data_IF_595742808046
#
_entry.id   IF_595742808046
#
_cell.length_a   1.000
_cell.length_b   1.000
_cell.length_c   1.000
_cell.angle_alpha   90.00
_cell.angle_beta   90.00
_cell.angle_gamma   90.00
#
_symmetry.space_group_name_H-M   'P 1'
#
loop_
_entity.id
_entity.type
_entity.pdbx_description
1 polymer ?
#
# COMPACT_ATOMS: atom_id res chain seq x y z
N UNK A 1 -21.02 -22.13 9.96
CA UNK A 1 -20.14 -22.08 8.91
C UNK A 1 -20.45 -21.88 7.49
N UNK A 2 -20.48 -20.58 6.75
CA UNK A 2 -20.99 -19.70 6.23
C UNK A 2 -20.60 -20.88 4.54
N UNK A 3 -21.78 -21.42 4.29
CA UNK A 3 -21.57 -22.35 2.64
C UNK A 3 -21.50 -21.43 1.44
N UNK A 4 -20.56 -20.15 1.37
CA UNK A 4 -20.36 -19.33 -0.07
C UNK A 4 -19.21 -19.39 -0.13
N UNK A 5 -18.38 -20.52 -0.16
CA UNK A 5 -16.83 -20.54 -0.40
C UNK A 5 -16.44 -21.56 -1.64
N UNK A 6 -17.28 -22.13 -2.46
CA UNK A 6 -17.26 -22.80 -3.55
C UNK A 6 -18.82 -24.00 -3.24
N UNK A 7 -19.82 -23.55 -4.39
CA UNK A 7 -20.85 -24.92 -4.69
C UNK A 7 -19.97 -26.09 -5.52
N UNK A 8 -20.35 -27.03 -5.06
CA UNK A 8 -19.12 -28.07 -6.14
C UNK A 8 -20.30 -28.22 -7.47
N UNK A 9 -21.74 -28.06 -6.56
CA UNK A 9 -22.76 -28.36 -7.63
C UNK A 9 -23.65 -27.21 -7.79
N UNK A 10 -22.86 -26.15 -7.87
CA UNK A 10 -23.37 -24.65 -9.05
C UNK A 10 -23.98 -25.24 -10.79
N UNK A 11 -24.86 -24.92 -10.94
CA UNK A 11 -25.14 -25.40 -12.22
C UNK A 11 -25.09 -23.50 -13.12
N UNK A 12 -24.66 -23.40 -14.13
CA UNK A 12 -24.80 -22.33 -15.19
C UNK A 12 -25.15 -22.74 -16.23
N UNK A 13 -26.28 -21.81 -16.60
CA UNK A 13 -27.22 -22.24 -17.68
C UNK A 13 -27.02 -23.91 -18.10
N UNK A 14 -27.52 -24.64 -16.89
CA UNK A 14 -28.04 -26.35 -17.12
C UNK A 14 -26.86 -26.94 -16.77
N UNK A 15 -25.76 -26.82 -17.28
CA UNK A 15 -24.21 -27.45 -17.05
C UNK A 15 -23.65 -26.90 -15.39
N UNK A 16 -23.13 -28.04 -14.89
CA UNK A 16 -22.09 -27.66 -13.67
C UNK A 16 -20.71 -26.68 -14.31
N UNK A 17 -20.51 -25.81 -13.25
CA UNK A 17 -19.62 -25.08 -13.43
C UNK A 17 -18.22 -25.38 -13.61
N UNK A 18 -17.80 -26.55 -12.65
CA UNK A 18 -16.85 -27.63 -12.03
C UNK A 18 -17.35 -28.66 -13.18
N UNK A 19 -17.31 -29.77 -13.58
CA UNK A 19 -17.09 -30.72 -14.48
C UNK A 19 -16.82 -31.39 -13.22
N UNK A 20 -17.48 -32.91 -13.12
CA UNK A 20 -16.65 -34.42 -12.26
C UNK A 20 -16.03 -34.65 -13.19
N UNK A 21 -15.60 -34.73 -14.36
CA UNK A 21 -13.84 -34.81 -14.82
C UNK A 21 -12.91 -34.14 -14.27
N UNK A 22 -13.04 -32.79 -14.10
CA UNK A 22 -12.26 -31.74 -13.33
C UNK A 22 -11.94 -32.45 -11.79
N UNK A 23 -13.16 -32.51 -10.99
CA UNK A 23 -12.95 -32.58 -10.08
C UNK A 23 -12.02 -34.27 -9.74
N UNK A 24 -12.77 -35.38 -10.40
CA UNK A 24 -12.09 -36.39 -10.60
C UNK A 24 -10.35 -36.45 -10.38
N UNK A 25 -10.41 -35.64 -11.58
CA UNK A 25 -8.42 -35.12 -12.00
C UNK A 25 -7.92 -34.62 -10.90
N UNK A 26 -8.37 -33.37 -10.08
CA UNK A 26 -8.45 -33.28 -8.73
C UNK A 26 -7.97 -33.92 -7.91
N UNK A 27 -8.86 -34.43 -7.22
CA UNK A 27 -8.84 -35.74 -6.62
C UNK A 27 -8.06 -36.97 -7.24
N UNK A 28 -7.49 -37.26 -8.39
CA UNK A 28 -6.38 -38.74 -7.93
C UNK A 28 -5.06 -37.66 -8.10
N UNK A 29 -5.03 -36.71 -9.04
CA UNK A 29 -3.44 -36.02 -8.54
C UNK A 29 -3.15 -35.69 -6.97
N UNK A 30 -4.06 -35.21 -6.10
CA UNK A 30 -4.43 -34.87 -4.23
C UNK A 30 -3.71 -36.15 -3.80
N UNK A 31 -4.68 -37.64 -4.40
CA UNK A 31 -4.45 -38.87 -3.62
C UNK A 31 -2.98 -39.35 -4.26
N UNK A 32 -2.15 -39.24 -4.83
CA UNK A 32 -0.92 -39.44 -5.41
C UNK A 32 -0.04 -39.64 -4.34
N UNK A 33 0.45 -40.72 -3.90
CA UNK A 33 1.22 -40.46 -2.98
C UNK A 33 2.83 -39.67 -2.96
N UNK A 34 3.13 -39.64 -4.15
CA UNK A 34 4.27 -38.45 -4.52
C UNK A 34 3.79 -37.16 -3.43
N UNK A 35 2.65 -36.63 -4.14
CA UNK A 35 2.24 -35.77 -3.39
C UNK A 35 1.48 -35.31 -1.84
N UNK A 36 1.97 -36.14 -0.95
CA UNK A 36 1.76 -35.92 0.58
C UNK A 36 1.67 -34.92 1.12
N UNK A 37 1.04 -34.27 1.32
CA UNK A 37 1.37 -32.64 2.21
C UNK A 37 0.71 -33.02 4.22
N UNK A 38 1.28 -34.58 4.60
CA UNK A 38 1.13 -34.56 6.14
C UNK A 38 2.46 -33.88 6.59
N UNK A 39 2.30 -33.17 8.20
CA UNK A 39 3.46 -33.05 9.09
C UNK A 39 4.95 -33.48 9.18
N UNK A 40 4.62 -34.77 8.65
CA UNK A 40 5.87 -36.11 8.51
C UNK A 40 6.42 -35.83 7.04
N UNK A 41 5.39 -35.17 6.15
CA UNK A 41 6.20 -35.12 4.85
C UNK A 41 6.75 -34.07 4.39
N UNK A 42 5.99 -32.63 4.80
CA UNK A 42 6.44 -31.04 4.51
C UNK A 42 6.61 -30.42 5.69
N UNK A 43 7.83 -29.37 6.04
CA UNK A 43 7.52 -28.55 6.83
C UNK A 43 6.18 -27.29 6.68
N UNK A 44 6.37 -27.38 8.56
CA UNK A 44 4.74 -27.03 9.30
C UNK A 44 4.13 -25.30 8.21
N UNK A 45 5.23 -24.82 7.85
CA UNK A 45 4.84 -23.98 7.15
C UNK A 45 4.71 -23.41 5.04
N UNK A 46 5.26 -24.84 4.99
CA UNK A 46 5.09 -25.11 3.18
C UNK A 46 3.56 -25.14 2.95
N UNK A 47 2.75 -25.35 3.41
CA UNK A 47 1.37 -24.99 2.74
C UNK A 47 0.58 -23.74 2.71
N UNK A 48 1.27 -22.60 3.68
CA UNK A 48 0.75 -21.59 3.40
C UNK A 48 1.76 -20.71 2.30
N UNK A 49 2.95 -21.26 2.70
CA UNK A 49 3.52 -20.82 1.19
C UNK A 49 3.13 -20.74 -0.11
N UNK A 50 3.29 -22.46 -0.05
CA UNK A 50 2.32 -22.93 -1.27
C UNK A 50 1.10 -21.88 -1.69
N UNK A 51 0.16 -21.66 -0.85
CA UNK A 51 -0.78 -21.06 -1.22
C UNK A 51 -1.01 -19.48 -1.62
N UNK A 52 0.18 -18.97 -0.42
CA UNK A 52 0.46 -17.52 -0.98
C UNK A 52 1.37 -17.64 -2.41
N UNK A 53 1.70 -18.34 -2.97
CA UNK A 53 2.31 -18.75 -4.86
C UNK A 53 1.06 -18.99 -4.89
N UNK A 54 0.10 -19.77 -4.63
CA UNK A 54 -1.08 -19.75 -5.95
C UNK A 54 -2.11 -18.43 -6.13
N UNK A 55 -2.13 -17.81 -4.67
CA UNK A 55 -2.61 -16.04 -4.63
C UNK A 55 -2.01 -15.49 -5.25
N UNK A 56 -0.88 -15.64 -5.71
CA UNK A 56 -0.08 -14.52 -6.27
C UNK A 56 0.02 -14.55 -7.68
N UNK A 57 -0.22 -15.92 -7.87
CA UNK A 57 -0.52 -16.66 -9.35
C UNK A 57 -1.61 -16.19 -9.74
N UNK A 58 -2.60 -16.04 -9.37
CA UNK A 58 -3.95 -15.68 -9.87
C UNK A 58 -4.22 -14.40 -9.85
N UNK A 59 -3.73 -13.64 -8.86
CA UNK A 59 -3.39 -12.38 -9.07
C UNK A 59 -2.25 -11.67 -10.03
N UNK A 60 -1.94 -12.53 -10.53
CA UNK A 60 -1.11 -12.49 -12.05
C UNK A 60 -1.78 -12.44 -13.32
N UNK A 61 -2.47 -13.16 -12.80
CA UNK A 61 -3.05 -13.73 -14.09
C UNK A 61 -4.61 -13.41 -14.69
N UNK A 62 -5.60 -12.50 -13.32
CA UNK A 62 -6.68 -12.06 -13.39
C UNK A 62 -6.50 -10.80 -14.17
N UNK A 63 -5.74 -10.01 -14.09
CA UNK A 63 -5.83 -8.93 -14.42
C UNK A 63 -6.18 -7.74 -13.42
N UNK A 64 -6.69 -6.14 -13.14
CA UNK A 64 -6.62 -5.37 -12.53
C UNK A 64 -7.60 -5.66 -11.65
N UNK A 65 -8.53 -6.72 -11.70
CA UNK A 65 -9.90 -7.26 -10.77
C UNK A 65 -9.17 -7.73 -9.31
N UNK A 66 -8.21 -9.12 -9.46
CA UNK A 66 -7.44 -9.93 -8.99
C UNK A 66 -5.77 -9.04 -8.21
N UNK A 67 -5.90 -8.10 -8.98
CA UNK A 67 -4.74 -7.18 -8.04
C UNK A 67 -4.94 -6.61 -6.80
N UNK A 68 -6.25 -5.77 -6.85
CA UNK A 68 -6.89 -4.87 -5.89
C UNK A 68 -6.75 -5.71 -4.45
N UNK A 69 -6.45 -6.92 -4.40
CA UNK A 69 -6.99 -7.89 -2.76
C UNK A 69 -5.71 -8.66 -2.66
N UNK A 70 -4.28 -8.33 -3.17
CA UNK A 70 -3.35 -8.58 -3.26
C UNK A 70 -2.16 -7.95 -2.75
N UNK A 71 -1.64 -7.45 -2.21
CA UNK A 71 -0.52 -6.66 -1.19
C UNK A 71 0.62 -7.30 -1.89
N UNK A 72 1.84 -6.91 -2.70
CA UNK A 72 3.10 -7.47 -2.72
C UNK A 72 3.53 -8.19 -1.35
N UNK A 73 4.36 -9.49 -1.51
CA UNK A 73 4.65 -10.32 -0.79
C UNK A 73 5.65 -9.66 0.32
N UNK A 74 6.83 -8.64 -0.60
CA UNK A 74 7.98 -7.71 -0.48
C UNK A 74 7.60 -6.63 0.41
N UNK A 75 6.63 -6.06 -0.02
CA UNK A 75 5.26 -4.49 0.67
C UNK A 75 5.06 -5.09 2.06
N UNK A 76 4.63 -6.38 2.00
CA UNK A 76 4.33 -6.52 3.52
C UNK A 76 5.27 -6.91 4.79
N UNK A 77 6.26 -7.55 4.33
CA UNK A 77 7.11 -8.25 4.90
C UNK A 77 8.03 -6.42 5.53
N UNK A 78 8.37 -5.48 4.43
CA UNK A 78 8.51 -4.29 4.92
C UNK A 78 7.53 -3.63 6.28
N UNK A 79 6.61 -3.37 5.69
CA UNK A 79 5.61 -2.96 6.85
C UNK A 79 5.41 -3.20 7.96
N UNK A 80 5.46 -4.86 7.94
CA UNK A 80 5.77 -6.01 9.18
C UNK A 80 6.88 -5.49 9.76
N UNK A 81 8.07 -5.17 9.57
CA UNK A 81 9.24 -5.15 9.61
C UNK A 81 9.48 -3.39 10.34
N UNK A 82 8.58 -2.68 9.70
CA UNK A 82 8.66 -1.07 10.29
C UNK A 82 8.14 -1.35 11.16
N UNK A 83 6.92 -1.77 11.47
CA UNK A 83 6.04 -1.33 12.51
C UNK A 83 6.83 -2.22 13.53
N UNK A 84 7.42 -3.82 13.67
CA UNK A 84 8.33 -4.42 14.48
C UNK A 84 7.21 -4.88 15.87
N UNK A 85 6.26 -5.70 15.66
CA UNK A 85 4.99 -5.97 16.44
C UNK A 85 5.85 -6.96 17.85
N UNK A 86 4.93 -6.43 18.92
CA UNK A 86 6.01 -7.06 19.93
C UNK A 86 4.24 -8.23 20.39
N UNK A 87 4.91 -9.16 21.17
CA UNK A 87 4.15 -10.29 21.70
C UNK A 87 3.10 -9.53 23.01
N UNK A 88 1.83 -10.19 22.21
CA UNK A 88 0.26 -9.89 22.55
C UNK A 88 -0.17 -8.61 22.21
N UNK A 89 -0.02 -7.88 21.32
CA UNK A 89 -0.75 -6.98 20.51
C UNK A 89 -1.54 -7.04 19.43
N UNK A 90 -2.72 -6.16 19.89
CA UNK A 90 -3.93 -6.37 19.03
C UNK A 90 -3.29 -5.64 17.76
N UNK A 91 -3.26 -6.58 16.36
CA UNK A 91 -3.35 -5.76 14.81
C UNK A 91 -4.50 -5.91 14.44
N UNK A 92 -4.98 -4.43 14.09
CA UNK A 92 -6.01 -4.68 13.06
C UNK A 92 -5.54 -4.35 11.22
N UNK A 93 -6.25 -5.07 10.20
CA UNK A 93 -6.23 -4.22 8.93
C UNK A 93 -7.33 -3.87 8.24
N UNK A 94 -7.89 -2.96 8.25
CA UNK A 94 -9.35 -2.71 8.14
C UNK A 94 -10.01 -2.67 6.70
N UNK A 95 -9.10 -2.78 6.12
CA UNK A 95 -8.84 -3.74 4.62
C UNK A 95 -8.17 -5.25 4.42
N UNK A 96 -8.94 -5.62 4.56
CA UNK A 96 -7.72 -7.09 4.96
C UNK A 96 -7.12 -8.26 3.59
N UNK A 97 -7.83 -8.30 2.57
CA UNK A 97 -7.90 -8.83 1.58
C UNK A 97 -7.58 -9.78 1.88
N UNK A 98 -6.59 -10.73 1.85
CA UNK A 98 -6.55 -12.73 2.01
C UNK A 98 -5.23 -12.28 3.21
N UNK A 99 -5.54 -11.53 4.21
CA UNK A 99 -5.32 -11.45 5.43
C UNK A 99 -3.47 -11.21 5.58
N UNK A 100 -2.69 -11.17 3.83
CA UNK A 100 -1.08 -11.47 4.10
C UNK A 100 -0.49 -10.11 5.10
N UNK A 101 -0.96 -9.15 5.52
CA UNK A 101 -0.53 -8.47 6.20
C UNK A 101 -0.41 -8.41 7.41
N UNK A 102 -1.65 -9.15 8.20
CA UNK A 102 -1.76 -9.87 9.70
C UNK A 102 -0.63 -10.54 9.67
N UNK A 103 -1.02 -11.69 8.64
CA UNK A 103 -0.22 -13.32 8.23
C UNK A 103 1.30 -12.65 8.46
N UNK A 104 2.20 -11.59 7.95
CA UNK A 104 3.28 -11.24 7.92
C UNK A 104 3.56 -10.17 9.26
N UNK A 105 3.06 -9.35 10.07
CA UNK A 105 2.84 -9.23 11.51
C UNK A 105 3.29 -10.02 12.12
N UNK A 106 2.70 -11.44 12.64
CA UNK A 106 3.48 -12.47 13.34
C UNK A 106 4.35 -13.20 12.80
N UNK A 107 4.89 -13.47 11.63
CA UNK A 107 5.95 -14.17 11.10
C UNK A 107 7.23 -13.43 11.47
N UNK A 108 6.95 -12.03 11.66
CA UNK A 108 8.11 -11.16 11.43
C UNK A 108 8.06 -11.38 13.13
N UNK A 109 7.29 -11.05 14.19
CA UNK A 109 7.28 -11.52 15.50
C UNK A 109 8.23 -13.15 15.89
N UNK A 110 7.72 -13.63 15.09
CA UNK A 110 8.34 -15.63 15.07
C UNK A 110 9.23 -14.77 14.66
N UNK A 111 10.04 -14.31 13.78
CA UNK A 111 11.51 -14.02 13.43
C UNK A 111 12.44 -13.21 14.72
N UNK A 112 11.94 -12.63 15.01
CA UNK A 112 12.11 -11.79 16.26
C UNK A 112 12.63 -11.95 17.45
N UNK A 113 11.71 -12.80 18.02
CA UNK A 113 11.41 -13.61 19.64
C UNK A 113 12.03 -15.11 19.19
N UNK A 114 13.01 -15.24 20.03
CA UNK A 114 13.07 -16.96 20.03
C UNK A 114 12.01 -17.79 21.08
N UNK A 115 11.44 -17.22 22.00
CA UNK A 115 10.15 -17.90 22.50
C UNK A 115 9.04 -17.13 22.31
N UNK A 116 7.93 -17.52 21.99
CA UNK A 116 6.59 -16.84 21.52
C UNK A 116 5.56 -17.13 22.79
N UNK A 117 5.50 -16.91 23.92
CA UNK A 117 4.48 -17.14 25.19
C UNK A 117 2.96 -16.27 24.49
N UNK A 118 2.89 -15.39 23.96
CA UNK A 118 1.59 -14.44 23.47
C UNK A 118 1.76 -14.31 21.99
N UNK A 119 0.75 -15.28 21.16
CA UNK A 119 0.88 -14.65 19.94
C UNK A 119 0.20 -13.36 19.89
N UNK A 120 0.56 -12.53 18.35
CA UNK A 120 -0.84 -11.09 18.23
C UNK A 120 -1.96 -11.53 18.08
N UNK A 121 -3.05 -10.83 18.56
CA UNK A 121 -4.53 -10.77 18.13
C UNK A 121 -4.54 -10.14 16.97
N UNK A 122 -5.11 -11.07 15.72
CA UNK A 122 -5.19 -10.60 14.30
C UNK A 122 -6.45 -10.40 14.17
N UNK A 123 -6.98 -8.75 13.67
CA UNK A 123 -8.02 -8.92 13.37
C UNK A 123 -8.39 -8.21 11.71
N UNK A 124 -8.77 -8.50 11.52
CA UNK A 124 -9.39 -8.09 9.83
C UNK A 124 -10.96 -7.99 9.58
N UNK A 125 -11.09 -6.98 8.52
CA UNK A 125 -12.25 -6.67 8.10
C UNK A 125 -11.93 -6.25 6.45
N UNK A 126 -13.32 -7.51 6.02
CA UNK A 126 -13.20 -7.73 4.25
C UNK A 126 -14.30 -7.46 3.59
N UNK A 127 -14.42 -6.45 2.67
CA UNK A 127 -15.94 -6.05 1.73
C UNK A 127 -16.17 -7.33 1.19
N UNK A 128 -15.06 -7.67 0.37
CA UNK A 128 -15.92 -8.99 -0.54
C UNK A 128 -16.00 -10.52 -0.20
N UNK A 129 -16.99 -10.82 -0.26
CA UNK A 129 -17.57 -12.17 0.12
C UNK A 129 -16.19 -13.00 -0.35
N UNK A 130 -15.79 -13.22 -1.65
CA UNK A 130 -14.65 -14.39 -1.70
C UNK A 130 -13.12 -13.75 -1.64
N UNK A 131 -12.86 -12.72 -1.10
CA UNK A 131 -11.59 -12.68 -0.74
C UNK A 131 -11.98 -12.95 0.91
N UNK A 132 -12.84 -12.53 1.37
CA UNK A 132 -13.15 -12.81 3.17
C UNK A 132 -12.94 -14.21 3.40
N UNK A 133 -13.28 -14.95 2.64
CA UNK A 133 -13.08 -16.46 2.39
C UNK A 133 -11.32 -17.17 2.20
N UNK A 134 -11.07 -16.38 1.58
CA UNK A 134 -9.55 -16.36 1.26
C UNK A 134 -8.55 -15.98 2.39
N UNK A 135 -9.07 -14.86 3.28
CA UNK A 135 -8.53 -14.51 4.47
C UNK A 135 -8.84 -15.66 5.38
N UNK A 136 -9.55 -15.86 6.00
CA UNK A 136 -10.01 -17.29 6.89
C UNK A 136 -9.37 -18.79 6.45
N UNK A 137 -9.00 -18.93 4.80
CA UNK A 137 -8.09 -19.85 4.75
C UNK A 137 -7.13 -20.09 4.90
N UNK A 138 -6.41 -18.47 4.53
CA UNK A 138 -4.96 -18.40 4.85
C UNK A 138 -4.41 -17.92 6.29
N UNK A 139 -5.46 -17.79 7.22
CA UNK A 139 -5.19 -17.90 8.34
C UNK A 139 -4.91 -19.14 9.08
N UNK A 140 -5.71 -20.35 8.69
CA UNK A 140 -5.94 -21.76 8.85
C UNK A 140 -4.87 -22.41 8.23
N UNK A 141 -4.39 -22.12 6.89
CA UNK A 141 -2.92 -22.75 6.41
C UNK A 141 -1.39 -22.15 7.08
N UNK A 142 -2.01 -21.37 7.85
CA UNK A 142 -0.35 -20.46 8.55
C UNK A 142 -0.68 -20.83 10.01
N UNK A 143 -1.47 -21.52 10.35
CA UNK A 143 -1.89 -22.39 11.97
C UNK A 143 -1.99 -20.98 12.95
N UNK A 144 -2.61 -19.66 12.36
CA UNK A 144 -2.88 -18.55 12.90
C UNK A 144 -4.50 -18.55 13.79
N UNK A 145 -4.98 -17.82 14.71
CA UNK A 145 -5.88 -17.84 15.06
C UNK A 145 -6.15 -15.94 14.65
N UNK A 146 -6.98 -15.18 14.09
CA UNK A 146 -7.78 -14.50 13.58
C UNK A 146 -8.99 -14.33 13.44
N UNK A 147 -9.37 -13.22 14.37
CA UNK A 147 -10.91 -12.52 13.71
C UNK A 147 -10.96 -11.99 12.44
N UNK A 148 -11.43 -12.51 11.49
CA UNK A 148 -11.84 -12.13 9.99
C UNK A 148 -13.59 -11.91 10.12
N UNK A 149 -14.02 -10.14 9.68
CA UNK A 149 -15.29 -10.06 9.72
C UNK A 149 -15.60 -9.39 8.07
N UNK A 150 -16.78 -9.96 8.04
CA UNK A 150 -17.10 -9.32 6.26
C UNK A 150 -17.88 -7.98 6.52
N UNK A 151 -17.82 -6.84 5.98
CA UNK A 151 -18.01 -5.38 5.86
C UNK A 151 -17.65 -4.30 5.54
N UNK A 152 -18.10 -3.39 5.13
CA UNK A 152 -17.59 -2.38 4.00
C UNK A 152 -17.27 -1.25 5.44
N UNK A 153 -15.60 -1.29 6.12
CA UNK A 153 -14.86 -0.59 6.73
C UNK A 153 -15.75 0.90 7.13
N UNK A 154 -15.54 1.50 5.72
CA UNK A 154 -15.67 3.05 5.78
C UNK A 154 -17.42 3.06 6.29
N UNK A 155 -18.30 2.63 5.65
CA UNK A 155 -19.97 2.38 6.19
C UNK A 155 -20.37 1.70 7.40
N UNK A 156 -19.51 0.90 7.67
CA UNK A 156 -19.95 0.18 8.58
C UNK A 156 -18.71 -1.08 9.62
N UNK A 157 -18.01 -0.20 10.16
CA UNK A 157 -17.04 -0.72 11.15
C UNK A 157 -18.00 -2.00 11.75
N UNK A 158 -16.89 -3.01 11.86
CA UNK A 158 -17.46 -4.00 12.89
C UNK A 158 -16.83 -4.19 14.21
N UNK A 159 -15.87 -3.88 14.26
CA UNK A 159 -14.80 -3.77 15.70
C UNK A 159 -15.02 -2.34 16.19
N UNK A 160 -16.07 -2.41 17.53
CA UNK A 160 -16.51 -1.89 18.57
C UNK A 160 -16.35 -2.41 19.67
N UNK A 161 -16.42 -1.28 20.70
CA UNK A 161 -15.99 -1.43 21.90
C UNK A 161 -16.90 -0.35 22.45
N UNK A 162 -18.35 -0.61 23.33
CA UNK A 162 -19.05 0.27 23.64
C UNK A 162 -19.49 1.52 22.68
N UNK A 163 -20.08 1.02 21.72
CA UNK A 163 -20.55 1.48 20.43
C UNK A 163 -19.13 2.52 19.99
N UNK A 164 -18.11 2.80 19.94
CA UNK A 164 -17.05 3.22 19.44
C UNK A 164 -16.37 2.49 18.73
N UNK A 165 -15.88 3.08 18.47
CA UNK A 165 -14.26 2.14 16.93
C UNK A 165 -13.61 1.62 18.60
N UNK A 166 -13.62 0.04 18.12
CA UNK A 166 -11.69 -0.59 18.96
C UNK A 166 -10.76 -0.25 18.38
N UNK A 167 -9.73 0.24 19.78
CA UNK A 167 -8.53 0.87 19.39
C UNK A 167 -7.71 -0.17 19.37
N UNK A 168 -6.54 -0.30 18.56
CA UNK A 168 -5.38 -1.57 18.88
C UNK A 168 -4.51 -0.72 18.85
N UNK A 169 -2.81 -1.36 19.21
CA UNK A 169 -1.71 -1.88 18.91
C UNK A 169 -1.08 -1.31 17.80
N UNK A 170 -1.42 -2.17 16.74
CA UNK A 170 -1.29 -2.10 15.53
C UNK A 170 -1.99 -1.94 14.42
N UNK A 171 -2.43 -1.11 13.19
CA UNK A 171 -2.95 -0.85 12.17
C UNK A 171 -2.33 -1.21 11.00
N UNK A 172 -1.93 -1.87 10.32
CA UNK A 172 -1.36 -2.06 9.24
C UNK A 172 -2.87 -2.84 7.73
N UNK A 173 -2.11 -1.69 6.85
CA UNK A 173 -3.51 -1.94 5.54
C UNK A 173 -2.35 -1.74 4.24
N UNK A 174 -3.42 -1.87 2.75
CA UNK A 174 -3.16 -1.40 1.91
C UNK A 174 -4.54 -1.09 1.26
N UNK A 175 -5.49 0.10 1.74
CA UNK A 175 -7.08 0.09 1.00
C UNK A 175 -6.45 0.64 -0.61
N UNK A 176 -7.75 0.29 -1.37
CA UNK A 176 -7.87 0.69 -2.87
C UNK A 176 -7.30 1.95 -2.79
N UNK A 177 -6.12 1.95 -3.40
CA UNK A 177 -5.93 3.72 -4.24
C UNK A 177 -7.17 4.54 -4.55
N UNK A 178 -7.06 6.06 -4.84
CA UNK A 178 -8.07 6.92 -5.20
C UNK A 178 -9.04 6.64 -5.52
N UNK A 179 -9.45 5.81 -4.32
CA UNK A 179 -11.27 5.54 -4.49
C UNK A 179 -12.28 6.55 -4.47
N UNK A 180 -12.75 6.52 -5.37
CA UNK A 180 -13.66 8.09 -5.78
C UNK A 180 -15.10 8.00 -5.08
N UNK A 181 -15.83 6.89 -4.49
CA UNK A 181 -17.04 6.65 -3.73
C UNK A 181 -16.91 7.84 -2.36
N UNK A 182 -15.89 8.22 -1.96
CA UNK A 182 -16.31 9.30 -0.98
C UNK A 182 -17.40 10.09 -1.01
N UNK A 183 -18.53 10.02 -0.57
CA UNK A 183 -19.41 10.57 -0.42
C UNK A 183 -19.35 11.73 1.11
N UNK A 184 -19.19 12.67 0.87
CA UNK A 184 -18.92 13.66 2.27
C UNK A 184 -20.23 13.56 3.07
N UNK A 185 -21.52 13.43 2.41
CA UNK A 185 -22.84 13.90 3.17
C UNK A 185 -22.88 12.41 3.64
N UNK A 186 -22.62 11.15 3.32
CA UNK A 186 -22.96 9.83 3.95
C UNK A 186 -21.84 9.93 5.65
N UNK A 187 -21.30 10.63 5.74
CA UNK A 187 -20.02 10.66 6.50
C UNK A 187 -20.07 12.08 7.42
N UNK A 188 -21.10 13.03 7.33
CA UNK A 188 -21.20 14.34 8.14
C UNK A 188 -21.97 14.00 9.79
N UNK A 189 -22.56 12.84 9.59
CA UNK A 189 -22.87 12.44 10.98
C UNK A 189 -22.31 11.12 11.33
N UNK A 190 -20.82 10.93 11.25
CA UNK A 190 -19.61 9.53 11.36
C UNK A 190 -20.03 9.56 12.61
N UNK A 191 -21.04 8.16 13.37
CA UNK A 191 -21.04 8.39 14.69
C UNK A 191 -19.70 7.68 15.54
N UNK A 192 -18.32 7.62 14.77
CA UNK A 192 -16.66 7.33 15.58
C UNK A 192 -16.34 8.85 15.41
N UNK A 193 -16.33 9.87 14.66
CA UNK A 193 -16.33 11.09 15.04
C UNK A 193 -14.26 10.71 14.15
N UNK A 194 -14.94 10.36 13.15
CA UNK A 194 -13.49 9.49 12.40
C UNK A 194 -12.78 11.10 11.22
N UNK A 195 -13.33 12.22 10.46
CA UNK A 195 -13.05 13.21 9.68
C UNK A 195 -13.37 14.53 10.64
N UNK A 196 -14.29 14.92 10.99
CA UNK A 196 -14.69 16.38 11.23
C UNK A 196 -13.54 16.63 12.05
N UNK A 197 -13.08 15.83 12.89
CA UNK A 197 -12.20 16.93 14.31
C UNK A 197 -10.69 16.59 13.48
N UNK A 198 -10.67 15.46 12.57
CA UNK A 198 -9.26 14.97 12.01
C UNK A 198 -9.00 15.45 11.14
N UNK A 199 -9.25 16.84 10.37
CA UNK A 199 -8.66 17.67 9.17
C UNK A 199 -9.86 17.91 8.19
N UNK A 200 -11.01 16.97 8.67
CA UNK A 200 -12.00 17.67 7.57
C UNK A 200 -12.59 16.02 6.69
N UNK A 201 -13.40 15.93 6.02
CA UNK A 201 -13.37 15.33 4.72
C UNK A 201 -12.55 15.12 3.71
N UNK A 202 -12.26 14.14 3.54
CA UNK A 202 -11.70 13.95 2.21
C UNK A 202 -12.34 14.31 0.78
N UNK A 203 -11.82 14.30 -0.54
CA UNK A 203 -12.55 14.13 -1.84
C UNK A 203 -13.48 13.59 -2.37
N UNK A 204 -14.51 13.30 -2.99
CA UNK A 204 -14.88 12.45 -3.32
C UNK A 204 -14.18 12.21 -4.86
N UNK A 205 -13.33 12.39 -4.98
CA UNK A 205 -12.12 11.96 -6.06
C UNK A 205 -10.97 10.83 -5.78
N UNK A 206 -11.15 10.70 -4.11
CA UNK A 206 -9.95 9.90 -3.50
C UNK A 206 -10.74 9.99 -2.14
N UNK A 207 -10.53 8.74 -1.67
CA UNK A 207 -10.64 8.43 -0.44
C UNK A 207 -9.28 8.11 1.02
N UNK A 208 -7.94 8.20 0.17
CA UNK A 208 -6.69 7.84 0.74
C UNK A 208 -6.64 8.69 2.01
N UNK A 209 -6.49 9.84 2.08
CA UNK A 209 -6.42 10.60 3.82
C UNK A 209 -8.00 9.96 4.47
N UNK A 210 -8.91 9.87 3.73
CA UNK A 210 -10.14 9.16 4.72
C UNK A 210 -9.40 7.40 5.29
N UNK A 211 -9.25 6.75 4.49
CA UNK A 211 -8.57 5.66 5.49
C UNK A 211 -7.17 6.04 6.35
N UNK A 212 -7.01 7.14 5.91
CA UNK A 212 -5.45 7.83 7.25
C UNK A 212 -5.92 7.73 8.47
N UNK A 213 -7.40 8.93 8.33
CA UNK A 213 -8.20 9.08 9.20
C UNK A 213 -8.94 7.91 10.11
N UNK A 214 -9.13 6.75 9.06
CA UNK A 214 -9.66 5.78 9.68
C UNK A 214 -8.75 5.21 11.25
N UNK A 215 -7.33 5.00 10.22
CA UNK A 215 -6.58 4.19 11.17
C UNK A 215 -5.84 4.83 12.37
N UNK A 216 -5.72 6.00 12.32
CA UNK A 216 -5.80 6.80 13.43
C UNK A 216 -6.32 7.27 14.65
N UNK A 217 -7.67 6.78 14.16
CA UNK A 217 -9.24 6.74 15.05
C UNK A 217 -8.72 5.65 15.98
N UNK A 218 -8.43 4.32 14.87
CA UNK A 218 -8.45 3.21 15.60
C UNK A 218 -7.53 2.71 16.23
N UNK A 219 -6.35 3.69 16.69
CA UNK A 219 -5.49 3.47 17.26
C UNK A 219 -4.89 3.71 18.47
N UNK A 220 -4.81 2.98 19.62
CA UNK A 220 -4.51 3.03 21.03
C UNK A 220 -3.53 4.86 20.98
N UNK A 221 -3.29 5.06 21.99
CA UNK A 221 -2.58 6.40 22.31
C UNK A 221 -1.20 6.18 22.22
N UNK A 222 -0.69 5.07 22.27
CA UNK A 222 0.82 4.32 22.17
C UNK A 222 0.98 3.33 21.09
N UNK A 223 -0.06 3.71 19.95
CA UNK A 223 -0.39 2.69 18.90
C UNK A 223 0.11 3.26 17.90
N UNK A 224 0.56 2.21 16.69
CA UNK A 224 1.49 3.26 15.33
C UNK A 224 0.75 2.01 14.42
N UNK A 225 0.87 2.85 12.94
CA UNK A 225 -0.09 1.96 11.78
C UNK A 225 0.80 2.63 10.55
N UNK A 226 0.82 1.64 9.77
CA UNK A 226 1.66 1.68 8.51
C UNK A 226 0.36 1.29 7.41
N UNK A 227 0.32 2.47 5.92
CA UNK A 227 -0.28 2.60 5.39
C UNK A 227 0.47 2.60 3.93
N UNK A 228 -0.30 1.63 3.13
CA UNK A 228 0.16 2.14 1.64
C UNK A 228 -1.13 2.90 0.79
N UNK A 229 -0.47 3.84 0.34
CA UNK A 229 -1.32 4.50 -0.32
C UNK A 229 -0.71 5.33 -1.65
N UNK A 230 -1.62 5.89 -2.54
CA UNK A 230 -1.35 6.51 -3.57
C UNK A 230 -0.11 7.39 -3.73
N UNK A 231 1.00 7.89 -4.28
CA UNK A 231 1.86 8.94 -3.99
C UNK A 231 1.43 10.21 -4.46
N UNK A 232 0.33 10.70 -5.21
CA UNK A 232 -0.36 12.18 -5.18
C UNK A 232 -0.57 12.22 -4.00
N UNK A 233 -1.48 11.55 -3.34
CA UNK A 233 -2.15 11.79 -1.37
C UNK A 233 -1.12 12.25 -1.02
N UNK A 234 0.69 11.99 -0.87
CA UNK A 234 1.41 13.37 -0.43
C UNK A 234 1.74 14.83 -0.69
N UNK A 235 1.13 14.99 -2.08
CA UNK A 235 1.33 16.19 -2.48
C UNK A 235 0.03 16.98 -3.54
N UNK A 236 -0.77 16.12 -3.31
CA UNK A 236 -2.26 16.98 -4.14
C UNK A 236 -2.24 18.36 -3.14
N UNK A 237 -2.57 19.16 -3.68
CA UNK A 237 -2.50 20.64 -3.54
C UNK A 237 -1.81 21.48 -2.63
N UNK A 238 -0.41 20.33 -3.01
CA UNK A 238 0.95 21.64 -2.05
C UNK A 238 0.98 22.61 -3.49
N UNK A 239 1.52 23.77 -3.08
CA UNK A 239 2.30 24.82 -4.01
C UNK A 239 1.07 25.26 -4.47
N UNK A 240 -0.14 25.17 -4.61
CA UNK A 240 -1.66 25.95 -5.25
C UNK A 240 -1.91 26.73 -4.03
N UNK A 241 -2.19 28.37 -4.93
CA UNK A 241 -3.31 29.11 -4.11
C UNK A 241 -4.72 28.33 -3.90
N UNK A 242 -5.16 28.27 -2.54
CA UNK A 242 -6.33 28.39 -2.16
C UNK A 242 -6.69 26.92 -1.52
N UNK A 243 -7.88 26.24 -0.90
CA UNK A 243 -8.21 25.33 -0.22
C UNK A 243 -8.19 24.02 -0.81
N UNK A 244 -7.54 22.97 -0.39
CA UNK A 244 -7.69 21.90 -0.90
C UNK A 244 -7.56 20.75 0.40
N UNK A 245 -8.62 19.87 0.23
CA UNK A 245 -8.72 18.97 1.38
C UNK A 245 -8.31 18.27 1.62
N UNK A 246 -7.37 17.33 0.88
CA UNK A 246 -6.74 16.48 0.95
C UNK A 246 -5.19 17.38 1.94
N UNK A 247 -5.04 18.08 0.83
CA UNK A 247 -4.24 19.28 2.29
C UNK A 247 -4.07 19.80 3.23
N UNK A 248 -5.58 19.79 3.42
CA UNK A 248 -5.74 20.34 4.93
C UNK A 248 -5.98 19.47 5.98
N UNK A 249 -6.06 18.06 5.57
CA UNK A 249 -6.52 16.81 6.15
C UNK A 249 -4.74 16.47 6.65
N UNK A 250 -3.69 17.14 5.43
CA UNK A 250 -2.42 16.36 5.85
C UNK A 250 -1.83 17.53 6.80
N UNK A 251 -2.18 18.77 6.46
CA UNK A 251 -1.74 19.74 7.63
C UNK A 251 -1.93 19.43 8.94
N UNK A 252 -3.49 18.49 9.26
CA UNK A 252 -4.17 18.71 10.46
C UNK A 252 -2.84 17.30 10.72
N UNK A 253 -2.54 16.20 10.36
CA UNK A 253 -1.94 15.08 10.45
C UNK A 253 -0.22 15.50 10.65
N UNK A 254 0.33 16.19 9.66
CA UNK A 254 1.62 17.14 10.29
C UNK A 254 1.40 17.82 12.38
N UNK A 255 0.44 18.62 11.93
CA UNK A 255 0.17 19.57 13.41
C UNK A 255 0.50 18.56 14.46
N UNK A 256 -0.33 17.88 14.51
CA UNK A 256 -0.87 17.10 15.62
C UNK A 256 0.43 15.85 15.50
N UNK A 257 1.48 16.20 14.99
CA UNK A 257 2.71 15.35 14.81
C UNK A 257 2.42 13.44 14.91
N UNK A 258 1.93 13.21 14.35
CA UNK A 258 1.28 11.54 13.92
C UNK A 258 2.08 11.07 12.72
N UNK A 259 2.70 11.90 11.61
CA UNK A 259 3.61 10.99 10.95
C UNK A 259 4.60 11.03 10.96
N UNK A 260 5.29 9.55 11.58
CA UNK A 260 6.28 9.91 11.79
C UNK A 260 7.63 9.17 10.47
N UNK A 261 6.99 8.49 9.44
CA UNK A 261 7.82 8.47 8.54
C UNK A 261 7.16 8.17 7.16
N UNK A 262 7.51 8.72 5.90
CA UNK A 262 6.90 8.64 4.19
C UNK A 262 8.16 7.78 3.62
N UNK A 263 8.00 6.99 2.97
CA UNK A 263 9.01 5.93 2.24
C UNK A 263 7.87 5.84 0.71
N UNK A 264 8.78 5.55 -0.23
CA UNK A 264 8.36 6.22 -1.67
C UNK A 264 8.94 4.86 -1.82
N UNK A 265 8.36 3.76 -2.37
CA UNK A 265 8.56 2.69 -3.15
C UNK A 265 9.06 2.34 -4.28
N UNK A 266 9.89 1.51 -4.83
CA UNK A 266 9.78 1.56 -6.51
C UNK A 266 8.64 1.47 -7.29
N UNK A 267 8.49 1.98 -8.47
CA UNK A 267 7.67 1.64 -9.74
C UNK A 267 7.46 0.10 -9.90
N UNK A 268 6.39 -0.41 -10.37
CA UNK A 268 5.77 -1.48 -11.51
C UNK A 268 5.98 -2.71 -9.99
N UNK A 269 5.55 -2.49 -8.54
CA UNK A 269 5.37 -3.19 -7.74
C UNK A 269 4.16 -3.75 -7.64
N UNK A 270 3.48 -3.20 -7.57
CA UNK A 270 1.75 -3.15 -6.94
C UNK A 270 1.21 -4.17 -8.38
N UNK A 271 0.09 -5.17 -8.41
CA UNK A 271 -0.22 -5.58 -9.51
C UNK A 271 -1.34 -5.15 -10.22
N UNK A 272 -2.03 -4.14 -10.22
CA UNK A 272 -3.00 -3.14 -10.71
C UNK A 272 -2.25 -2.19 -11.09
N UNK A 273 -1.28 -1.93 -10.98
CA UNK A 273 -0.60 -0.69 -11.26
C UNK A 273 0.92 -0.42 -11.59
N UNK A 274 1.11 0.30 -12.75
CA UNK A 274 2.62 0.35 -12.81
C UNK A 274 3.43 1.82 -11.81
N UNK A 275 2.43 2.32 -11.16
CA UNK A 275 2.70 3.62 -10.15
C UNK A 275 3.60 3.14 -8.76
N UNK A 276 4.11 4.04 -8.77
CA UNK A 276 5.15 3.39 -7.44
C UNK A 276 3.74 3.74 -6.28
N UNK A 277 3.78 3.18 -4.65
CA UNK A 277 2.90 3.52 -3.88
C UNK A 277 4.12 4.28 -3.13
N UNK A 278 3.77 4.85 -1.53
CA UNK A 278 4.10 5.03 -0.47
C UNK A 278 3.52 4.58 0.67
N UNK A 279 4.34 4.22 1.69
CA UNK A 279 4.10 3.45 2.88
C UNK A 279 3.78 4.92 3.93
N UNK A 280 3.08 5.21 4.32
CA UNK A 280 3.32 6.04 5.21
C UNK A 280 2.99 5.63 6.95
N UNK A 281 3.86 5.76 7.31
CA UNK A 281 4.40 5.30 9.00
C UNK A 281 3.63 6.13 10.23
N UNK A 282 2.71 5.84 10.76
CA UNK A 282 1.96 7.12 11.62
C UNK A 282 1.74 6.30 13.05
N UNK A 283 2.31 7.21 13.93
CA UNK A 283 2.52 6.61 15.60
C UNK A 283 1.75 8.05 16.40
N UNK A 284 1.39 7.70 17.55
CA UNK A 284 0.74 8.40 18.44
C UNK A 284 1.99 8.59 19.33
N UNK A 285 2.73 7.94 19.62
CA UNK A 285 3.77 7.90 20.64
C UNK A 285 5.36 7.78 20.60
N UNK A 286 5.73 8.80 19.32
CA UNK A 286 6.78 8.97 18.57
C UNK A 286 7.95 8.90 19.91
N UNK A 287 9.13 8.51 19.69
CA UNK A 287 10.25 8.70 20.87
C UNK A 287 10.79 9.91 20.55
N UNK A 288 11.13 10.22 21.96
CA UNK A 288 11.73 11.90 21.89
C UNK A 288 12.28 12.09 21.13
N UNK A 289 13.09 11.82 20.70
CA UNK A 289 14.41 12.07 19.54
C UNK A 289 13.66 12.62 17.68
N UNK A 290 12.37 11.68 17.93
CA UNK A 290 11.53 11.89 16.49
C UNK A 290 10.30 13.01 16.66
N UNK A 291 10.03 13.39 17.91
CA UNK A 291 9.03 14.40 17.97
C UNK A 291 9.19 15.56 17.28
N UNK A 292 7.75 16.07 16.08
CA UNK A 292 8.35 17.33 15.43
C UNK A 292 8.80 17.00 14.32
N UNK A 293 9.62 15.65 13.88
CA UNK A 293 10.21 15.73 12.70
C UNK A 293 9.70 14.51 11.53
N UNK A 294 10.03 14.42 10.62
CA UNK A 294 9.40 13.25 9.53
C UNK A 294 10.37 12.53 8.59
N UNK A 295 10.69 11.39 9.11
CA UNK A 295 11.97 10.50 8.27
C UNK A 295 11.04 10.83 7.03
N UNK A 296 12.14 10.89 6.00
CA UNK A 296 11.36 10.74 4.40
C UNK A 296 12.38 9.74 3.91
N UNK A 297 12.10 8.88 3.19
CA UNK A 297 12.64 7.47 2.55
C UNK A 297 12.72 7.44 0.65
N UNK A 298 13.43 7.62 0.41
CA UNK A 298 13.40 7.13 -0.50
C UNK A 298 13.90 5.97 -1.45
N UNK A 299 13.06 4.85 -1.64
CA UNK A 299 13.78 3.67 -1.77
C UNK A 299 13.02 3.36 -3.51
N UNK A 300 12.84 4.30 -3.97
CA UNK A 300 12.41 3.78 -5.43
C UNK A 300 13.30 3.45 -6.05
N UNK A 301 15.32 3.09 -5.89
CA UNK A 301 15.73 2.86 -6.30
C UNK A 301 16.07 1.32 -5.98
N UNK A 302 15.56 0.77 -5.02
CA UNK A 302 16.40 -0.07 -4.31
C UNK A 302 14.76 -1.24 -4.87
N UNK A 303 14.98 -2.20 -6.20
CA UNK A 303 14.33 -3.40 -7.04
C UNK A 303 15.04 -3.66 -7.32
N UNK A 304 14.81 -5.25 -7.87
CA UNK A 304 15.36 -6.16 -9.03
C UNK A 304 14.42 -6.29 -10.00
N UNK A 305 14.63 -5.98 -11.54
CA UNK A 305 13.15 -6.48 -12.21
C UNK A 305 12.84 -7.66 -12.71
N UNK A 306 11.56 -7.82 -12.50
CA UNK A 306 11.31 -9.30 -12.82
C UNK A 306 10.30 -9.20 -14.07
N UNK A 307 9.46 -9.92 -14.61
CA UNK A 307 8.26 -10.05 -14.92
C UNK A 307 7.03 -11.16 -14.38
N UNK A 308 5.92 -10.64 -14.41
CA UNK A 308 5.69 -8.99 -15.11
C UNK A 308 5.66 -7.92 -14.06
N UNK A 309 6.20 -7.97 -12.99
CA UNK A 309 6.24 -7.17 -12.07
C UNK A 309 8.10 -7.13 -11.17
N UNK A 310 8.10 -5.73 -11.13
CA UNK A 310 9.35 -5.74 -10.44
C UNK A 310 9.22 -6.21 -8.96
N UNK A 311 10.35 -6.89 -8.14
CA UNK A 311 9.81 -6.69 -6.43
C UNK A 311 11.08 -6.15 -5.70
N UNK A 312 10.94 -6.28 -4.54
CA UNK A 312 12.05 -5.45 -3.79
C UNK A 312 12.84 -6.43 -2.76
N UNK A 313 14.20 -6.74 -3.27
CA UNK A 313 14.57 -7.80 -2.77
C UNK A 313 15.08 -7.31 -1.18
N UNK A 314 15.82 -8.35 -0.78
CA UNK A 314 15.61 -9.02 1.01
C UNK A 314 16.72 -7.49 1.59
N UNK A 315 17.94 -7.27 0.64
CA UNK A 315 18.51 -6.71 1.09
C UNK A 315 18.18 -4.87 1.02
N UNK A 316 17.10 -4.89 0.10
CA UNK A 316 16.36 -3.75 0.07
C UNK A 316 15.36 -3.17 1.31
N UNK A 317 14.84 -4.46 1.50
CA UNK A 317 13.91 -4.76 2.72
C UNK A 317 14.65 -3.88 4.10
N UNK A 318 15.78 -4.93 4.34
CA UNK A 318 17.29 -4.30 5.41
C UNK A 318 17.36 -3.08 5.32
N UNK A 319 17.32 -2.87 4.39
CA UNK A 319 18.48 -0.88 3.99
C UNK A 319 17.33 -0.12 4.37
N UNK A 320 15.85 -0.29 4.11
CA UNK A 320 14.92 0.18 4.48
C UNK A 320 14.43 0.30 5.66
N UNK A 321 14.73 -0.64 6.08
CA UNK A 321 14.30 -1.21 7.76
C UNK A 321 15.56 -0.45 8.64
N UNK A 322 16.61 -0.47 8.25
CA UNK A 322 18.12 0.33 8.79
C UNK A 322 17.83 1.41 8.44
N UNK A 323 17.31 2.07 7.59
CA UNK A 323 17.56 3.63 7.24
C UNK A 323 16.19 4.53 8.47
N UNK A 324 15.30 3.66 8.57
CA UNK A 324 13.75 4.29 9.44
C UNK A 324 14.27 3.85 10.61
N UNK A 325 14.96 2.99 11.06
CA UNK A 325 15.02 2.49 12.92
C UNK A 325 16.69 3.72 12.95
N UNK A 326 17.39 4.15 12.20
CA UNK A 326 18.75 4.92 12.62
C UNK A 326 17.87 6.62 12.33
N UNK A 327 17.30 6.51 11.55
CA UNK A 327 16.71 8.02 11.50
C UNK A 327 17.89 9.00 11.13
N UNK A 328 18.93 9.06 10.42
CA UNK A 328 19.71 9.77 9.67
C UNK A 328 19.62 10.21 8.64
N UNK A 329 20.14 11.73 8.45
CA UNK A 329 20.40 11.91 6.90
C UNK A 329 21.12 11.04 6.27
N UNK A 330 21.12 10.19 4.64
CA UNK A 330 21.86 10.07 3.76
C UNK A 330 21.61 10.27 2.62
N UNK A 331 22.46 10.56 1.72
CA UNK A 331 22.37 10.88 0.10
C UNK A 331 21.40 9.95 -0.47
N UNK A 332 20.79 10.37 -1.24
CA UNK A 332 19.94 9.93 -2.24
C UNK A 332 19.20 8.69 -1.54
N UNK A 333 19.22 8.70 -0.03
CA UNK A 333 18.09 7.64 1.13
C UNK A 333 17.03 8.30 1.96
N UNK A 334 17.61 8.70 2.61
CA UNK A 334 17.10 9.03 3.71
C UNK A 334 17.04 11.03 3.99
N UNK A 335 15.81 11.54 4.41
CA UNK A 335 16.03 13.10 4.92
C UNK A 335 15.17 13.27 6.12
N UNK A 336 15.77 13.23 7.31
CA UNK A 336 14.99 14.15 8.31
C UNK A 336 14.93 15.19 8.47
N UNK A 337 13.39 15.94 7.88
CA UNK A 337 12.84 16.84 8.09
C UNK A 337 11.95 17.68 9.40
N UNK A 338 12.31 18.40 9.83
CA UNK A 338 11.32 19.36 10.70
C UNK A 338 9.97 19.34 10.39
N UNK A 339 9.38 19.69 11.65
CA UNK A 339 7.99 20.49 11.25
C UNK A 339 7.96 21.75 10.37
N UNK A 340 8.91 22.61 10.71
CA UNK A 340 8.97 23.64 9.82
C UNK A 340 9.46 23.65 8.41
N UNK A 341 10.34 23.01 8.20
CA UNK A 341 10.67 22.84 6.83
C UNK A 341 9.49 21.80 5.96
N UNK A 342 8.55 21.25 6.80
CA UNK A 342 7.21 20.55 6.34
C UNK A 342 6.64 21.79 5.72
N UNK A 343 6.15 22.99 6.65
CA UNK A 343 5.41 23.68 6.39
C UNK A 343 5.83 24.55 5.37
N UNK A 344 7.28 24.90 5.61
CA UNK A 344 7.67 25.98 4.34
C UNK A 344 7.25 24.90 2.85
N UNK A 345 7.61 23.95 2.92
CA UNK A 345 7.31 22.68 1.49
C UNK A 345 5.37 22.57 1.34
N UNK A 346 4.62 23.90 2.40
CA UNK A 346 3.25 23.85 1.80
C UNK A 346 2.70 22.43 2.32
N UNK A 347 3.12 21.83 3.50
CA UNK A 347 2.46 20.05 3.44
C UNK A 347 2.96 19.29 2.61
N UNK A 348 3.46 19.13 1.90
CA UNK A 348 4.47 18.16 1.11
C UNK A 348 5.01 17.52 1.77
N UNK A 349 4.60 16.18 1.72
CA UNK A 349 4.64 15.00 2.24
C UNK A 349 5.58 13.48 1.09
N UNK A 350 6.18 14.13 -0.29
CA UNK A 350 6.42 13.39 -1.14
C UNK A 350 8.30 13.52 -0.57
N UNK A 351 8.34 11.98 -0.64
CA UNK A 351 10.10 11.79 -0.09
C UNK A 351 11.13 12.55 -1.24
N UNK A 352 10.75 12.61 -2.47
CA UNK A 352 11.25 12.91 -3.74
C UNK A 352 11.41 14.89 -3.72
N UNK A 353 10.90 15.33 -2.48
CA UNK A 353 10.80 16.47 -2.55
C UNK A 353 12.14 16.74 -1.48
N UNK A 354 12.23 15.73 -0.46
CA UNK A 354 13.53 16.08 0.26
C UNK A 354 14.84 15.58 0.28
N UNK A 355 14.81 14.30 0.04
CA UNK A 355 15.50 13.22 -0.76
C UNK A 355 16.36 13.72 -1.74
N UNK A 356 17.41 14.85 -2.25
CA UNK A 356 17.73 14.98 -3.03
C UNK A 356 18.97 13.64 -3.90
N UNK A 357 18.83 13.56 -4.71
CA UNK A 357 19.42 12.26 -5.53
C UNK A 357 21.08 13.36 -5.98
N UNK A 358 21.95 12.75 -5.68
CA UNK A 358 23.37 13.88 -5.67
C UNK A 358 23.64 13.37 -7.24
N UNK A 359 23.30 12.72 -8.10
CA UNK A 359 23.32 12.79 -9.41
C UNK A 359 22.84 13.61 -10.43
N UNK A 360 21.94 14.55 -10.04
CA UNK A 360 21.35 15.64 -10.23
C UNK A 360 21.00 17.34 -10.13
N UNK A 361 22.42 17.63 -9.41
CA UNK A 361 22.86 18.83 -9.19
C UNK A 361 23.71 19.56 -8.95
N UNK A 362 24.45 19.18 -10.93
CA UNK A 362 25.13 20.77 -11.11
C UNK A 362 23.89 21.58 -11.31
N UNK A 363 23.90 22.50 -10.59
CA UNK A 363 22.81 23.63 -10.25
C UNK A 363 23.13 23.96 -11.59
N UNK A 364 22.69 24.15 -12.58
CA UNK A 364 22.87 24.93 -14.16
C UNK A 364 22.01 25.89 -13.74
N UNK A 365 22.69 26.96 -13.90
CA UNK A 365 21.87 28.73 -13.57
C UNK A 365 20.96 28.44 -14.54
N UNK A 366 19.98 29.53 -14.18
CA UNK A 366 18.64 29.05 -15.20
C UNK A 366 19.16 30.04 -16.71
N UNK A 367 19.85 30.59 -17.08
CA UNK A 367 20.37 31.16 -18.17
C UNK A 367 20.95 29.61 -18.88
N UNK A 368 21.80 28.69 -18.68
CA UNK A 368 22.07 27.70 -19.20
C UNK A 368 20.89 27.21 -19.97
N UNK A 369 20.38 26.47 -18.96
CA UNK A 369 18.59 25.79 -19.05
C UNK A 369 18.02 26.59 -20.06
N UNK A 370 17.63 28.02 -19.97
CA UNK A 370 16.87 28.50 -21.24
C UNK A 370 17.85 28.69 -22.19
N UNK A 371 19.32 28.97 -22.53
CA UNK A 371 19.65 28.77 -23.49
C UNK A 371 19.61 27.17 -24.59
N UNK A 372 19.48 26.28 -23.65
CA UNK A 372 19.42 24.83 -24.20
C UNK A 372 17.86 24.93 -24.54
N UNK A 373 17.15 25.41 -23.99
CA UNK A 373 15.71 25.24 -24.52
C UNK A 373 15.19 26.10 -25.79
N UNK A 374 16.09 27.35 -26.19
CA UNK A 374 16.37 28.26 -27.10
C UNK A 374 16.77 27.19 -28.05
N UNK A 375 18.03 26.88 -28.12
CA UNK A 375 18.58 25.58 -29.08
C UNK A 375 17.92 24.74 -29.41
N UNK A 376 17.21 24.48 -28.59
CA UNK A 376 16.17 22.78 -28.91
C UNK A 376 15.08 23.14 -29.66
N UNK A 377 14.74 24.49 -29.33
CA UNK A 377 12.98 25.00 -30.14
C UNK A 377 13.29 25.69 -31.26
N UNK A 378 14.65 25.95 -31.49
CA UNK A 378 15.76 26.35 -33.07
C UNK A 378 15.66 24.83 -34.19
N UNK A 379 16.08 24.05 -33.14
CA UNK A 379 16.48 22.63 -34.00
C UNK A 379 14.81 21.92 -34.42
N UNK A 380 13.78 22.10 -33.71
CA UNK A 380 12.82 21.89 -33.79
C UNK A 380 11.86 22.52 -35.22
N UNK A 381 12.38 23.53 -35.05
CA UNK A 381 11.83 24.32 -36.33
C UNK A 381 12.34 24.02 -37.34
N UNK A 382 13.62 23.90 -37.59
CA UNK A 382 14.59 23.16 -38.21
C UNK A 382 13.46 21.90 -39.08
N UNK A 383 13.84 21.38 -38.28
CA UNK A 383 13.53 19.72 -38.95
C UNK A 383 11.62 19.90 -39.23
N UNK A 384 10.64 20.68 -38.41
CA UNK A 384 9.64 20.79 -39.13
C UNK A 384 9.59 21.59 -40.57
N UNK A 385 10.78 21.76 -40.65
CA UNK A 385 10.88 23.00 -42.45
C UNK A 385 11.12 21.72 -43.21
N UNK A 386 12.34 21.05 -43.02
CA UNK A 386 12.47 19.54 -43.73
C UNK A 386 11.44 18.60 -43.53
N UNK A 387 10.66 18.35 -42.65
CA UNK A 387 9.40 17.64 -43.06
C UNK A 387 8.49 18.27 -43.55
N UNK A 388 8.50 19.40 -43.54
CA UNK A 388 7.29 20.03 -44.42
C UNK A 388 7.88 20.21 -46.19
N UNK A 389 8.61 20.22 -46.17
CA UNK A 389 9.71 20.32 -47.76
C UNK A 389 9.68 18.30 -48.20
N UNK A 390 9.66 17.45 -47.42
CA UNK A 390 9.85 16.25 -47.64
C UNK A 390 7.86 15.78 -47.99
N UNK A 391 7.18 16.04 -46.97
CA UNK A 391 6.26 15.91 -47.11
C UNK A 391 5.12 16.16 -48.78
N UNK A 392 5.82 18.04 -48.84
CA UNK A 392 5.38 18.30 -50.71
C UNK A 392 6.14 17.43 -51.02
N UNK A 393 7.23 17.07 -51.03
CA UNK A 393 7.48 16.47 -52.02
C UNK A 393 7.05 15.00 -52.79
N UNK A 394 6.54 14.55 -51.90
CA UNK A 394 5.57 13.36 -51.60
C UNK A 394 4.20 13.26 -52.18
N UNK A 395 3.59 14.74 -52.17
CA UNK A 395 2.57 15.08 -52.31
C UNK A 395 1.35 15.37 -51.47
N UNK A 396 1.71 15.44 -50.13
CA UNK A 396 1.41 15.03 -49.07
C UNK A 396 1.09 16.80 -48.10
N UNK A 397 0.18 17.41 -48.02
CA UNK A 397 0.39 19.19 -46.41
C UNK A 397 0.48 18.36 -45.24
N UNK A 398 1.33 18.96 -44.78
CA UNK A 398 2.57 18.70 -43.25
C UNK A 398 1.78 19.85 -42.82
N UNK A 399 1.04 19.72 -41.64
CA UNK A 399 1.07 21.21 -40.86
C UNK A 399 -0.66 21.85 -41.34
N UNK A 400 -1.62 21.46 -39.77
CA UNK A 400 -2.56 21.69 -39.75
C UNK A 400 -2.45 21.67 -37.95
N UNK A 401 -2.77 22.93 -37.72
CA UNK A 401 -2.75 22.79 -36.22
C UNK A 401 -4.16 22.28 -35.67
N UNK A 402 -4.77 21.72 -34.90
CA UNK A 402 -6.31 21.01 -34.66
C UNK A 402 -6.46 22.72 -33.92
#
# INVERSE_FOLDING_TARGET
MNTDIVDFNETRNGEREISDEALRRVIEILSDPRYRLGLKDVEPDFLGRAYEYLLRKFAESSGQSAGEFFTPLEVAWLMAHLINPKQGEEVYDPCCGSGGLLIKCQLVLCQTQKQIDKPLKLHGQELTGSTFAIAHMNMVLHDMEGEIVRGNTMTNPKFLEDSKLKKFDIVVTNPMWNQKSFDQSTFENDPYERFSDHGGFAPGSSADWAWLQHVIVSLKETGKGAVVIDTGAASRGSGNEGENKEKMIRKWFVDQDLVEAVILLPDNLFYNTTAAGLIMVLNHAKDVSRRGKVIFINASAQFSKGKPKNYLPEEGIKLIVEAFRNAQDSINLVKVATKEEIIVNDYNLSPARYVTNAATVEQRGIQPILDDLFKLSAQEKQLDTTLSEIFTRLGFRYGGKP
#
